data_IF_324700521379
#
_entry.id   IF_324700521379
#
_cell.length_a   1.000
_cell.length_b   1.000
_cell.length_c   1.000
_cell.angle_alpha   90.00
_cell.angle_beta   90.00
_cell.angle_gamma   90.00
#
_symmetry.space_group_name_H-M   'P 1'
#
loop_
_entity.id
_entity.type
_entity.pdbx_description
1 polymer ?
#
# COMPACT_ATOMS: atom_id res chain seq x y z
N UNK A 1 -16.54 6.76 -1.17
CA UNK A 1 -15.07 6.99 -1.78
C UNK A 1 -14.57 5.76 -1.21
N UNK A 2 -13.91 4.76 -2.18
CA UNK A 2 -12.94 3.77 -1.97
C UNK A 2 -11.80 4.36 -0.84
N UNK A 3 -11.58 4.50 0.14
CA UNK A 3 -10.19 4.67 0.98
C UNK A 3 -9.14 4.28 0.68
N UNK A 4 -8.14 4.44 -0.23
CA UNK A 4 -7.06 4.08 -0.50
C UNK A 4 -6.02 4.37 0.95
N UNK A 5 -4.47 3.65 1.02
CA UNK A 5 -3.59 3.56 2.07
C UNK A 5 -2.63 3.63 0.50
N UNK A 6 -1.24 4.33 0.96
CA UNK A 6 -0.40 4.48 0.38
C UNK A 6 0.96 3.29 0.50
N UNK A 7 1.75 2.88 0.38
CA UNK A 7 3.25 2.15 0.97
C UNK A 7 4.07 2.83 -0.30
N UNK A 8 5.89 2.52 0.53
CA UNK A 8 6.30 2.74 0.30
C UNK A 8 7.55 1.73 0.64
N UNK A 9 7.93 0.80 -0.21
CA UNK A 9 8.87 -0.48 0.23
C UNK A 9 10.36 -0.49 0.05
N UNK A 10 10.97 0.40 1.11
CA UNK A 10 12.86 -0.01 0.90
C UNK A 10 13.16 -0.34 1.05
N UNK A 11 14.21 -1.30 1.24
CA UNK A 11 15.10 -1.70 2.23
C UNK A 11 14.50 -2.89 2.54
N UNK A 12 13.28 -3.56 2.64
CA UNK A 12 12.85 -4.41 3.46
C UNK A 12 11.79 -3.54 4.43
N UNK A 13 12.01 -2.26 4.62
CA UNK A 13 11.03 -1.42 5.17
C UNK A 13 9.99 -0.98 4.34
N UNK A 14 8.48 -1.63 4.99
CA UNK A 14 7.18 -0.52 5.13
C UNK A 14 6.80 0.95 5.47
N UNK A 15 6.91 1.77 4.59
CA UNK A 15 6.25 3.11 5.51
C UNK A 15 5.33 3.48 4.40
N UNK A 16 4.30 3.80 5.78
CA UNK A 16 2.97 4.44 5.36
C UNK A 16 3.29 5.37 4.62
N UNK A 17 2.36 6.04 3.16
CA UNK A 17 2.89 7.56 2.29
C UNK A 17 1.35 8.38 3.26
N UNK A 18 1.74 9.24 3.81
CA UNK A 18 0.79 10.74 3.85
C UNK A 18 0.84 11.69 2.80
N UNK A 19 -0.26 12.66 2.80
CA UNK A 19 -0.27 13.51 1.73
C UNK A 19 -0.19 13.14 0.56
N UNK A 20 -0.86 12.10 0.22
CA UNK A 20 -0.03 11.13 -1.76
C UNK A 20 -0.58 12.36 -2.63
N UNK A 21 0.34 12.86 -3.63
CA UNK A 21 -0.09 13.43 -4.63
C UNK A 21 0.01 12.30 -5.82
N UNK A 22 -0.79 12.71 -6.90
CA UNK A 22 -1.06 11.86 -7.99
C UNK A 22 0.15 12.68 -9.38
N UNK A 23 1.01 12.12 -10.07
CA UNK A 23 1.82 12.46 -10.64
C UNK A 23 0.91 12.60 -12.07
N UNK A 24 0.76 13.49 -12.59
CA UNK A 24 -0.19 13.07 -14.04
C UNK A 24 -1.24 13.44 -13.92
N UNK A 25 -2.29 13.48 -13.33
CA UNK A 25 -3.88 13.94 -13.38
C UNK A 25 -4.66 13.58 -12.04
N UNK A 26 -5.81 13.93 -12.13
CA UNK A 26 -6.92 14.01 -11.16
C UNK A 26 -7.36 12.35 -10.78
N UNK A 27 -7.20 11.28 -11.22
CA UNK A 27 -7.67 10.24 -10.96
C UNK A 27 -6.98 8.92 -11.41
N UNK A 28 -7.18 7.89 -10.72
CA UNK A 28 -6.76 6.36 -10.99
C UNK A 28 -5.61 5.99 -12.41
N UNK A 29 -5.25 7.11 -13.22
CA UNK A 29 -4.88 6.71 -14.66
C UNK A 29 -3.03 7.02 -13.80
N UNK A 30 -3.13 8.19 -12.33
CA UNK A 30 -1.64 8.41 -12.43
C UNK A 30 -0.34 7.25 -12.58
N UNK A 31 0.70 7.19 -13.55
CA UNK A 31 1.49 6.68 -14.04
C UNK A 31 2.77 6.65 -12.71
N UNK A 32 1.95 7.04 -11.66
CA UNK A 32 3.04 7.46 -10.26
C UNK A 32 2.12 8.39 -9.24
N UNK A 33 2.40 7.80 -7.81
CA UNK A 33 1.97 8.25 -6.44
C UNK A 33 3.00 8.19 -6.04
N UNK A 34 3.06 9.88 -5.36
CA UNK A 34 4.83 10.24 -4.60
C UNK A 34 3.46 10.74 -3.30
N UNK A 35 4.07 10.09 -2.39
CA UNK A 35 3.70 11.12 -0.97
C UNK A 35 4.78 10.87 0.21
N UNK A 36 4.47 12.05 1.35
CA UNK A 36 5.38 12.22 2.55
C UNK A 36 5.56 11.06 3.61
N UNK A 37 6.56 10.92 4.35
CA UNK A 37 6.62 10.21 4.89
C UNK A 37 6.17 10.83 6.19
N UNK A 38 5.89 10.62 7.73
CA UNK A 38 6.10 11.43 8.77
C UNK A 38 7.17 11.81 8.79
N UNK A 39 8.09 11.71 8.60
CA UNK A 39 9.79 12.48 8.92
C UNK A 39 9.78 13.23 7.63
N UNK A 40 8.15 13.26 6.82
CA UNK A 40 8.50 14.61 5.99
C UNK A 40 9.19 14.20 4.38
N UNK A 41 9.99 13.47 4.61
CA UNK A 41 10.87 12.20 3.33
C UNK A 41 9.89 12.32 1.93
N UNK A 42 10.05 12.79 1.02
CA UNK A 42 8.95 11.96 -0.53
C UNK A 42 9.55 10.68 -0.50
N UNK A 43 8.93 10.18 -1.06
CA UNK A 43 8.86 8.77 -1.24
C UNK A 43 7.65 8.29 -2.44
N UNK A 44 8.35 7.46 -3.16
CA UNK A 44 7.15 7.10 -4.80
C UNK A 44 6.62 6.26 -3.66
N UNK A 45 5.29 5.62 -4.01
CA UNK A 45 4.49 4.62 -3.97
C UNK A 45 5.12 3.54 -4.42
N UNK A 46 5.28 1.94 -3.96
CA UNK A 46 5.44 0.72 -4.44
C UNK A 46 3.83 -0.40 -4.05
N UNK A 47 3.28 0.35 -3.41
CA UNK A 47 1.56 -0.14 -3.46
C UNK A 47 0.84 0.58 -3.02
N UNK A 48 -0.79 0.46 -4.00
CA UNK A 48 -1.52 0.96 -3.50
C UNK A 48 -2.87 -0.03 -2.84
N UNK A 49 -3.21 0.50 -1.83
CA UNK A 49 -4.56 -0.50 -1.03
C UNK A 49 -5.38 -0.26 -0.77
N UNK A 50 -6.68 -0.58 -1.65
CA UNK A 50 -7.93 -0.33 -1.25
C UNK A 50 -8.39 -1.30 0.14
N UNK A 51 -9.07 0.24 1.13
CA UNK A 51 -9.43 -0.21 2.40
C UNK A 51 -11.11 -0.80 2.16
N UNK A 52 -11.34 -2.26 2.92
CA UNK A 52 -12.46 -2.02 3.11
C UNK A 52 -13.16 -1.21 4.58
N UNK A 53 -14.54 -0.16 3.91
CA UNK A 53 -14.94 0.60 4.77
C UNK A 53 -15.19 0.16 6.48
N UNK A 54 -15.86 -0.95 6.49
CA UNK A 54 -16.01 -1.55 7.61
C UNK A 54 -15.20 -2.91 7.86
N UNK A 55 -13.69 -2.76 8.01
CA UNK A 55 -12.92 -3.49 8.37
C UNK A 55 -13.10 -4.57 8.91
N UNK A 56 -13.08 -6.18 8.93
CA UNK A 56 -13.54 -7.08 9.72
C UNK A 56 -12.29 -7.34 11.47
N UNK A 57 -10.94 -6.51 10.62
CA UNK A 57 -9.58 -6.89 11.37
C UNK A 57 -8.66 -8.23 12.00
N UNK A 58 -8.69 -8.84 11.04
CA UNK A 58 -8.72 -10.44 11.01
C UNK A 58 -7.25 -9.89 11.40
N UNK A 59 -6.30 -11.10 11.80
CA UNK A 59 -4.81 -11.15 11.63
C UNK A 59 -4.15 -11.37 10.10
N UNK A 60 -3.19 -11.00 9.85
CA UNK A 60 -2.74 -11.24 8.89
C UNK A 60 -1.91 -12.77 8.47
N UNK A 61 -2.41 -13.45 7.61
CA UNK A 61 -1.58 -14.39 7.45
C UNK A 61 -0.80 -14.34 6.07
N UNK A 62 -0.66 -15.55 5.67
CA UNK A 62 0.15 -15.57 4.05
C UNK A 62 -1.03 -15.14 2.93
N UNK A 63 -2.32 -15.49 3.54
CA UNK A 63 -3.45 -14.39 2.33
C UNK A 63 -2.93 -13.03 2.00
N UNK A 64 -3.31 -12.43 2.91
CA UNK A 64 -2.74 -10.75 3.20
C UNK A 64 -1.66 -10.56 2.15
N UNK A 65 -0.33 -11.14 3.00
CA UNK A 65 1.17 -11.56 2.66
C UNK A 65 1.10 -11.26 0.53
N UNK A 66 0.15 -12.36 0.44
CA UNK A 66 0.75 -12.45 -0.91
C UNK A 66 -0.61 -11.82 -1.51
N UNK A 67 -1.71 -11.53 -1.56
CA UNK A 67 -2.89 -10.78 -2.05
C UNK A 67 -2.14 -9.93 -3.28
N UNK A 68 -2.61 -10.29 -4.60
CA UNK A 68 -2.55 -9.62 -5.99
C UNK A 68 -3.89 -8.70 -5.97
N UNK A 69 -3.90 -7.99 -6.84
CA UNK A 69 -4.82 -7.55 -7.68
C UNK A 69 -5.78 -6.37 -6.86
N UNK A 70 -6.59 -5.69 -7.62
CA UNK A 70 -7.26 -4.60 -7.34
C UNK A 70 -8.61 -4.98 -6.38
N UNK A 71 -9.01 -6.44 -6.61
CA UNK A 71 -10.68 -7.10 -5.97
C UNK A 71 -10.65 -6.91 -4.51
N UNK A 72 -9.30 -7.78 -3.83
CA UNK A 72 -9.14 -7.70 -2.49
C UNK A 72 -9.26 -6.21 -1.73
N UNK A 73 -10.72 -5.51 -1.44
CA UNK A 73 -10.25 -5.14 -0.24
C UNK A 73 -9.19 -5.47 0.78
N UNK A 74 -8.45 -4.53 1.59
CA UNK A 74 -8.05 -5.34 2.75
C UNK A 74 -8.80 -4.48 3.82
N UNK A 75 -8.74 -5.68 4.82
CA UNK A 75 -9.71 -5.50 5.59
C UNK A 75 -8.91 -6.25 7.44
N UNK A 76 -7.59 -6.73 7.10
CA UNK A 76 -6.93 -6.85 7.92
C UNK A 76 -6.73 -5.94 9.23
N UNK A 77 -6.02 -6.31 10.28
CA UNK A 77 -5.61 -5.94 11.37
C UNK A 77 -4.16 -4.62 11.17
N UNK A 78 -3.57 -5.21 10.09
CA UNK A 78 -2.18 -4.26 9.83
C UNK A 78 -2.39 -3.18 9.35
N UNK A 79 -3.81 -3.34 8.44
CA UNK A 79 -4.03 -1.76 7.95
C UNK A 79 -3.73 -1.84 6.51
N UNK A 80 -3.39 -2.59 5.90
CA UNK A 80 -2.78 -2.69 4.38
C UNK A 80 -1.30 -3.26 4.67
N UNK A 81 -0.42 -2.55 5.30
CA UNK A 81 0.89 -2.89 5.67
C UNK A 81 1.73 -4.37 5.14
N UNK A 82 1.34 -5.37 5.53
CA UNK A 82 1.56 -6.16 4.90
C UNK A 82 1.02 -7.29 3.63
N UNK A 83 -0.16 -6.10 2.87
CA UNK A 83 -0.93 -6.61 2.15
C UNK A 83 0.16 -6.75 0.54
N UNK A 84 0.38 -7.74 -0.04
CA UNK A 84 1.32 -7.89 -1.28
C UNK A 84 2.75 -7.84 -0.94
N UNK A 85 3.25 -7.36 0.31
CA UNK A 85 4.18 -7.47 0.89
C UNK A 85 5.50 -8.78 0.05
N UNK A 86 5.02 -10.17 0.30
CA UNK A 86 5.40 -10.90 -0.21
C UNK A 86 6.00 -11.55 -1.56
N UNK A 87 5.45 -10.51 -2.70
CA UNK A 87 5.66 -9.97 -3.84
C UNK A 87 7.33 -9.28 -3.80
N UNK A 88 7.60 -8.24 -3.18
CA UNK A 88 8.79 -7.86 -2.76
C UNK A 88 9.81 -8.23 -2.09
N UNK A 89 9.90 -9.43 -1.44
CA UNK A 89 11.08 -9.94 -0.47
C UNK A 89 11.75 -11.04 -1.12
N UNK A 90 11.47 -10.96 -3.02
CA UNK A 90 12.38 -11.75 -3.59
C UNK A 90 12.85 -11.07 -4.71
N UNK A 91 14.01 -10.32 -4.76
CA UNK A 91 15.14 -9.85 -5.59
C UNK A 91 16.45 -9.93 -4.36
N UNK A 92 16.80 -10.89 -4.21
CA UNK A 92 18.32 -11.05 -3.94
C UNK A 92 18.92 -12.45 -4.15
N UNK A 93 18.65 -13.02 -5.95
CA UNK A 93 19.35 -13.63 -6.17
C UNK A 93 20.70 -13.21 -7.61
#
# INVERSE_FOLDING_TARGET
>A
MAKYRYFADLDGETTQLLRVRHDGGVSTKAQSFIGFTEDGRELRATRMIEMKRLPSRHACDARCQNATGRIMKCECACGGRNHGRGQFIATAA
#
